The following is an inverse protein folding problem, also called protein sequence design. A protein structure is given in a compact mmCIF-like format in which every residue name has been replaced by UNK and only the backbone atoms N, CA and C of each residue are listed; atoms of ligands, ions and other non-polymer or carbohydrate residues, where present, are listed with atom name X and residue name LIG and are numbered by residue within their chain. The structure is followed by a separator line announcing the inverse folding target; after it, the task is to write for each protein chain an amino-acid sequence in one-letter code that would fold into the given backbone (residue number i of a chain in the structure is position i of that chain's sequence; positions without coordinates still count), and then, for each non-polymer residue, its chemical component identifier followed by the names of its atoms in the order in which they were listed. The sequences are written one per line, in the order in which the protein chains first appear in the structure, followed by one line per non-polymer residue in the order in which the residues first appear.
data_IF_737073158078
#
_entry.id   IF_737073158078
#
_cell.length_a   1.000
_cell.length_b   1.000
_cell.length_c   1.000
_cell.angle_alpha   90.00
_cell.angle_beta   90.00
_cell.angle_gamma   90.00
#
_symmetry.space_group_name_H-M   'P 1'
#
loop_
_entity.id
_entity.type
_entity.pdbx_description
1 polymer ?
#
# COMPACT_ATOMS: atom_id res chain seq x y z
N UNK A 1 2.35 -26.06 -8.52
CA UNK A 1 1.25 -25.01 -8.36
C UNK A 1 1.01 -24.01 -7.72
N UNK A 2 1.75 -23.61 -6.60
CA UNK A 2 1.03 -22.72 -5.54
C UNK A 2 1.97 -21.39 -5.64
N UNK A 3 2.61 -21.02 -6.65
CA UNK A 3 3.44 -19.48 -6.95
C UNK A 3 2.96 -18.66 -7.14
N UNK A 4 1.84 -18.60 -8.25
CA UNK A 4 1.71 -18.07 -9.14
C UNK A 4 -0.04 -16.86 -8.87
N UNK A 5 -0.60 -17.61 -7.82
CA UNK A 5 -1.43 -17.13 -6.83
C UNK A 5 -1.12 -16.03 -5.81
N UNK A 6 0.02 -16.02 -5.81
CA UNK A 6 0.96 -14.70 -4.77
C UNK A 6 0.93 -13.70 -5.65
N UNK A 7 1.53 -13.69 -6.87
CA UNK A 7 1.61 -12.65 -7.52
C UNK A 7 0.57 -12.14 -8.68
N UNK A 8 -0.40 -12.86 -9.18
CA UNK A 8 -1.85 -12.43 -9.68
C UNK A 8 -2.23 -11.16 -9.28
N UNK A 9 -2.39 -11.05 -8.13
CA UNK A 9 -3.07 -9.07 -7.43
C UNK A 9 -2.11 -8.37 -7.95
N UNK A 10 -1.08 -8.61 -8.10
CA UNK A 10 0.35 -7.68 -8.38
C UNK A 10 0.45 -7.26 -9.66
N UNK A 11 0.05 -8.08 -10.44
CA UNK A 11 0.05 -8.15 -12.09
C UNK A 11 -1.37 -7.67 -12.75
N UNK A 12 -2.80 -7.86 -11.47
CA UNK A 12 -3.45 -7.13 -11.76
C UNK A 12 -3.47 -5.56 -11.46
N UNK A 13 -3.00 -5.20 -10.13
CA UNK A 13 -2.56 -4.15 -10.04
C UNK A 13 -2.02 -3.25 -10.62
N UNK A 14 -0.81 -3.67 -11.57
CA UNK A 14 -0.10 -3.01 -12.44
C UNK A 14 -0.98 -3.17 -13.73
N UNK A 15 -1.77 -3.72 -14.13
CA UNK A 15 -2.45 -3.63 -14.93
C UNK A 15 -3.56 -3.13 -14.68
N UNK A 16 -4.24 -2.76 -14.04
CA UNK A 16 -5.72 -2.01 -13.16
C UNK A 16 -5.12 -0.82 -13.15
N UNK A 17 -4.07 -0.59 -12.85
CA UNK A 17 -2.87 0.90 -12.69
C UNK A 17 -2.68 1.57 -13.92
N UNK A 18 -2.51 0.63 -15.25
CA UNK A 18 -2.32 0.95 -16.44
C UNK A 18 -3.97 1.15 -17.34
N UNK A 19 -4.25 0.74 -17.14
CA UNK A 19 -6.12 0.81 -17.50
C UNK A 19 -6.66 2.06 -16.95
N UNK A 20 -6.52 2.36 -15.60
CA UNK A 20 -6.93 3.65 -14.82
C UNK A 20 -6.28 4.38 -15.46
N UNK A 21 -5.18 4.18 -15.70
CA UNK A 21 -4.06 5.39 -16.00
C UNK A 21 -4.86 6.11 -17.64
N UNK A 22 -5.07 5.30 -18.19
CA UNK A 22 -5.44 5.38 -19.83
C UNK A 22 -7.14 5.69 -19.67
N UNK A 23 -7.65 4.88 -18.92
CA UNK A 23 -8.73 5.70 -18.35
C UNK A 23 -9.08 7.08 -17.83
N UNK A 24 -7.92 6.99 -17.00
CA UNK A 24 -7.88 8.77 -16.52
C UNK A 24 -7.67 8.93 -17.37
N UNK A 25 -7.04 9.51 -18.89
CA UNK A 25 -7.02 10.35 -19.70
C UNK A 25 -7.99 10.30 -20.58
N UNK A 26 -8.76 9.68 -20.47
CA UNK A 26 -10.31 9.63 -21.63
C UNK A 26 -11.26 9.71 -20.97
N UNK A 27 -11.42 10.19 -19.38
CA UNK A 27 -12.81 9.81 -18.46
C UNK A 27 -12.41 10.76 -17.59
N UNK A 28 -11.15 10.90 -16.85
CA UNK A 28 -10.45 11.65 -15.67
C UNK A 28 -10.07 12.77 -16.05
N UNK A 29 -9.62 13.01 -17.40
CA UNK A 29 -8.95 14.24 -17.79
C UNK A 29 -10.41 15.49 -18.11
N UNK A 30 -11.14 15.35 -18.46
CA UNK A 30 -12.24 16.33 -18.28
C UNK A 30 -12.21 16.66 -16.92
N UNK A 31 -13.25 15.65 -15.98
CA UNK A 31 -13.60 15.82 -14.62
C UNK A 31 -11.67 16.61 -13.48
N UNK A 32 -10.58 16.23 -13.95
CA UNK A 32 -9.70 16.71 -12.81
C UNK A 32 -8.90 17.78 -13.98
N UNK A 33 -8.63 17.96 -14.98
CA UNK A 33 -8.32 19.20 -15.73
C UNK A 33 -8.37 20.56 -15.11
N UNK A 34 -9.46 20.94 -14.71
CA UNK A 34 -10.02 21.71 -14.11
C UNK A 34 -9.44 21.70 -12.36
N UNK A 35 -9.61 21.02 -12.07
CA UNK A 35 -7.99 20.72 -10.56
C UNK A 35 -6.78 20.74 -10.81
N UNK A 36 -6.12 20.30 -11.66
CA UNK A 36 -4.66 20.00 -12.31
C UNK A 36 -4.66 21.41 -13.13
N UNK A 37 -5.35 22.16 -13.52
CA UNK A 37 -5.45 23.37 -14.43
C UNK A 37 -4.75 24.89 -13.44
N UNK A 38 -5.37 24.73 -12.41
CA UNK A 38 -5.68 26.08 -11.24
C UNK A 38 -4.03 25.91 -10.47
N UNK A 39 -3.92 24.70 -10.31
CA UNK A 39 -2.51 24.11 -9.36
C UNK A 39 -2.39 22.85 -9.01
N UNK A 40 -1.36 22.29 -9.58
CA UNK A 40 -0.93 20.94 -9.72
C UNK A 40 -0.58 20.27 -8.39
N UNK A 41 0.57 21.64 -7.75
CA UNK A 41 1.53 21.23 -6.82
C UNK A 41 0.03 21.11 -5.35
N UNK A 42 -1.07 21.95 -5.20
CA UNK A 42 -1.82 21.85 -4.51
C UNK A 42 -2.50 19.79 -4.71
N UNK A 43 -2.65 18.94 -5.82
CA UNK A 43 -2.78 18.00 -5.85
C UNK A 43 -1.78 17.28 -5.17
N UNK A 44 -0.51 17.16 -6.19
CA UNK A 44 0.90 16.19 -5.56
C UNK A 44 1.43 16.47 -4.21
N UNK A 45 1.00 17.60 -3.72
CA UNK A 45 1.26 17.77 -2.37
C UNK A 45 0.38 16.87 -1.40
N UNK A 46 -0.91 17.09 -1.59
CA UNK A 46 -2.01 16.27 -1.13
C UNK A 46 -1.91 14.99 -1.18
N UNK A 47 -1.24 14.36 -2.71
CA UNK A 47 -1.14 12.61 -2.51
C UNK A 47 0.24 12.58 -1.74
N UNK A 48 1.22 13.59 -1.93
CA UNK A 48 2.43 13.29 -1.28
C UNK A 48 2.13 12.88 0.49
N UNK A 49 1.39 14.28 1.14
CA UNK A 49 0.70 13.75 2.18
C UNK A 49 0.10 12.37 2.69
N UNK A 50 -0.34 11.95 1.75
CA UNK A 50 -1.30 11.07 2.14
C UNK A 50 -0.89 9.63 1.93
N UNK A 51 -0.12 9.49 0.89
CA UNK A 51 1.12 8.39 0.59
C UNK A 51 2.38 8.79 1.92
N UNK A 52 2.35 9.63 2.22
CA UNK A 52 3.68 10.19 3.23
C UNK A 52 2.75 9.49 4.54
N UNK A 53 1.74 9.78 4.69
CA UNK A 53 1.02 9.32 6.46
C UNK A 53 0.85 7.94 6.34
N UNK A 54 0.64 7.10 4.88
CA UNK A 54 0.18 5.66 4.85
C UNK A 54 1.28 5.04 4.83
N UNK A 55 2.76 5.17 4.76
CA UNK A 55 4.00 4.61 5.07
C UNK A 55 3.95 4.71 5.65
N UNK A 56 3.83 5.87 7.23
CA UNK A 56 4.39 5.81 8.50
C UNK A 56 3.74 4.81 9.05
N UNK A 57 2.45 4.82 8.69
CA UNK A 57 1.30 4.00 9.52
C UNK A 57 1.88 2.45 9.13
N UNK A 58 1.73 2.15 8.14
CA UNK A 58 2.63 0.61 7.88
C UNK A 58 3.77 0.06 8.73
N UNK A 59 4.75 1.57 8.46
CA UNK A 59 6.08 1.08 9.43
C UNK A 59 5.41 0.74 11.12
N UNK A 60 4.77 2.15 11.83
CA UNK A 60 4.39 1.47 12.77
C UNK A 60 3.76 0.67 13.38
N UNK A 61 2.78 -0.08 12.34
CA UNK A 61 1.99 -1.28 12.25
C UNK A 61 3.22 -2.48 12.33
N UNK A 62 4.29 -2.44 11.56
CA UNK A 62 5.40 -3.77 10.96
C UNK A 62 6.02 -3.16 12.98
N UNK A 63 6.74 -2.45 12.86
CA UNK A 63 7.33 -2.10 14.63
C UNK A 63 6.28 -2.59 15.39
N UNK A 64 5.28 -2.46 15.53
CA UNK A 64 4.38 -2.98 17.08
C UNK A 64 4.48 -4.58 16.82
N UNK A 65 3.84 -5.36 15.42
CA UNK A 65 4.18 -6.39 15.24
C UNK A 65 5.48 -7.23 15.67
N UNK A 66 6.58 -6.63 15.35
CA UNK A 66 7.90 -7.51 15.66
C UNK A 66 8.61 -6.92 17.39
N UNK A 67 7.65 -5.74 17.83
CA UNK A 67 8.24 -5.65 19.51
C UNK A 67 7.01 -6.59 19.96
N UNK A 68 5.97 -7.13 19.70
CA UNK A 68 5.50 -7.99 20.10
C UNK A 68 5.51 -9.59 19.68
N UNK A 69 6.53 -10.03 18.75
CA UNK A 69 7.36 -11.38 17.91
C UNK A 69 7.53 -12.11 19.23
N UNK A 70 8.22 -11.39 20.22
CA UNK A 70 8.81 -11.93 21.22
C UNK A 70 7.76 -12.66 22.73
N UNK A 71 6.94 -12.27 22.59
CA UNK A 71 5.37 -12.11 23.29
C UNK A 71 5.35 -13.53 23.52
N UNK A 72 4.57 -14.41 24.28
CA UNK A 72 4.01 -15.82 24.49
C UNK A 72 2.77 -15.97 23.50
N UNK A 73 1.43 -15.13 23.38
CA UNK A 73 0.58 -14.99 22.35
C UNK A 73 1.51 -15.10 21.16
N UNK A 74 2.38 -14.48 20.36
CA UNK A 74 2.39 -14.87 18.99
C UNK A 74 3.25 -16.21 19.23
N UNK A 75 3.72 -17.04 20.06
CA UNK A 75 3.83 -18.31 19.95
C UNK A 75 3.43 -18.97 18.47
N UNK A 76 1.99 -19.44 18.41
CA UNK A 76 1.26 -19.90 17.11
C UNK A 76 1.30 -19.41 15.65
N UNK A 77 1.71 -18.18 15.50
CA UNK A 77 2.30 -17.75 14.66
C UNK A 77 3.57 -17.65 14.25
N UNK A 78 4.70 -17.93 15.60
CA UNK A 78 5.60 -18.96 15.17
C UNK A 78 6.06 -20.00 14.95
N UNK A 79 5.06 -20.96 15.26
CA UNK A 79 5.19 -22.58 15.35
C UNK A 79 4.28 -23.02 13.66
N UNK A 80 3.60 -21.98 13.28
CA UNK A 80 2.56 -22.02 12.05
C UNK A 80 3.71 -21.64 10.80
N UNK A 81 5.03 -21.33 10.92
CA UNK A 81 6.03 -20.38 10.28
C UNK A 81 5.43 -19.97 9.20
N UNK A 82 4.46 -18.47 9.62
CA UNK A 82 3.58 -17.76 8.61
C UNK A 82 4.45 -16.14 8.94
N UNK A 83 5.31 -16.09 10.13
CA UNK A 83 5.97 -14.93 10.35
C UNK A 83 7.18 -14.04 9.25
N UNK A 84 7.51 -15.24 8.47
CA UNK A 84 8.20 -15.14 7.04
C UNK A 84 7.71 -13.62 6.17
N UNK A 85 6.75 -14.48 5.92
CA UNK A 85 4.89 -14.09 5.13
C UNK A 85 4.51 -12.91 5.50
N UNK A 86 4.51 -12.69 6.73
CA UNK A 86 3.49 -11.63 7.10
C UNK A 86 5.01 -10.73 7.21
N UNK A 87 5.46 -10.44 7.26
CA UNK A 87 7.24 -9.67 7.32
C UNK A 87 7.11 -9.01 6.16
N UNK A 88 7.40 -10.18 4.74
CA UNK A 88 7.27 -9.65 3.03
C UNK A 88 6.22 -9.14 2.96
N UNK A 89 5.00 -9.31 3.08
CA UNK A 89 4.05 -8.72 3.00
C UNK A 89 3.91 -7.32 3.40
N UNK A 90 4.40 -6.67 4.59
CA UNK A 90 4.53 -5.23 5.14
C UNK A 90 5.75 -4.65 4.43
N UNK A 91 7.16 -5.10 3.92
CA UNK A 91 8.08 -4.87 3.27
C UNK A 91 7.66 -4.19 2.23
N UNK A 92 6.56 -5.73 1.64
CA UNK A 92 6.42 -4.93 -0.12
C UNK A 92 5.12 -4.17 0.20
N UNK A 93 4.43 -3.93 0.89
CA UNK A 93 3.73 -2.29 1.22
C UNK A 93 4.32 -1.42 1.39
N UNK A 94 5.37 -1.32 2.15
CA UNK A 94 6.50 -0.14 2.42
C UNK A 94 6.95 0.05 1.55
N UNK A 95 7.22 -0.88 0.62
CA UNK A 95 8.39 -0.59 -0.73
C UNK A 95 7.29 0.10 -1.57
N UNK A 96 6.24 -0.03 -1.99
CA UNK A 96 5.07 0.28 -2.86
C UNK A 96 4.97 1.71 -2.22
N UNK A 97 4.25 2.16 -1.21
CA UNK A 97 4.16 3.22 -0.25
C UNK A 97 5.13 3.73 -0.88
N UNK A 98 6.86 3.82 -0.63
CA UNK A 98 7.85 4.61 -0.25
C UNK A 98 7.89 5.06 -1.75
N UNK A 99 7.55 4.13 -3.12
CA UNK A 99 8.11 5.06 -4.97
C UNK A 99 6.68 5.19 -4.39
N UNK A 100 5.46 5.38 -4.07
CA UNK A 100 4.70 6.26 -4.88
C UNK A 100 4.68 7.45 -4.27
N UNK A 101 5.44 7.68 -2.76
CA UNK A 101 5.06 9.04 -2.04
C UNK A 101 6.40 9.64 -2.84
N UNK A 102 7.57 9.05 -3.32
CA UNK A 102 8.66 9.02 -4.24
C UNK A 102 8.70 10.01 -5.69
N UNK A 103 7.78 9.10 -6.02
CA UNK A 103 6.64 9.85 -7.19
C UNK A 103 5.72 11.14 -7.51
N UNK A 104 5.15 11.13 -6.48
CA UNK A 104 4.49 12.03 -5.92
C UNK A 104 5.02 13.41 -5.93
N UNK A 105 6.69 13.41 -4.96
CA UNK A 105 7.25 14.23 -4.63
C UNK A 105 8.26 14.67 -5.70
N UNK A 106 8.57 13.69 -7.01
CA UNK A 106 8.79 14.52 -8.03
C UNK A 106 8.33 14.97 -9.14
N UNK A 107 6.93 14.50 -9.17
CA UNK A 107 5.45 14.93 -9.63
C UNK A 107 5.30 16.79 -9.28
N UNK A 108 5.42 16.81 -8.17
CA UNK A 108 5.45 18.09 -7.05
C UNK A 108 7.06 18.99 -7.23
N UNK A 109 8.20 18.74 -7.11
CA UNK A 109 9.14 19.59 -7.53
C UNK A 109 9.22 19.67 -9.13
N UNK A 110 8.47 19.09 -10.12
CA UNK A 110 8.67 18.90 -11.41
C UNK A 110 7.55 20.33 -12.34
N UNK A 111 6.79 19.88 -11.23
CA UNK A 111 5.50 21.06 -11.40
C UNK A 111 5.39 22.31 -11.19
N UNK A 112 6.06 22.23 -10.19
CA UNK A 112 6.73 23.48 -9.19
C UNK A 112 7.05 24.63 -10.80
N UNK A 113 6.55 25.61 -11.35
CA UNK A 113 7.25 25.84 -12.46
C UNK A 113 7.31 25.88 -14.24
N UNK A 114 6.54 24.60 -14.69
CA UNK A 114 6.03 23.94 -15.92
C UNK A 114 4.61 23.75 -15.86
N UNK A 115 4.67 23.19 -17.00
CA UNK A 115 3.13 22.59 -17.84
C UNK A 115 3.24 21.05 -17.09
N UNK A 116 2.01 20.73 -16.32
CA UNK A 116 2.19 18.96 -16.18
C UNK A 116 2.67 18.04 -17.36
N UNK A 117 3.63 17.53 -16.91
CA UNK A 117 3.48 16.51 -17.97
C UNK A 117 2.58 15.37 -17.95
N UNK A 118 1.79 14.77 -18.89
CA UNK A 118 0.82 13.87 -19.08
C UNK A 118 1.64 12.69 -18.06
N UNK A 119 2.53 12.24 -18.67
CA UNK A 119 3.24 11.25 -18.28
C UNK A 119 3.66 10.88 -16.72
N UNK A 120 3.86 12.46 -15.94
CA UNK A 120 4.22 12.43 -14.83
C UNK A 120 2.79 12.22 -13.82
N UNK A 121 1.52 12.58 -14.77
CA UNK A 121 0.22 12.28 -13.80
C UNK A 121 -0.07 11.13 -13.92
N UNK A 122 0.14 10.12 -14.70
CA UNK A 122 0.05 8.58 -15.02
C UNK A 122 0.76 8.00 -14.53
N UNK A 123 2.10 8.09 -14.14
CA UNK A 123 3.21 7.18 -13.02
C UNK A 123 1.95 7.83 -11.55
N UNK A 124 2.10 8.59 -11.10
CA UNK A 124 1.92 8.98 -10.23
C UNK A 124 0.07 8.38 -9.81
N UNK A 125 -0.47 8.46 -10.68
CA UNK A 125 -2.14 7.98 -10.53
C UNK A 125 -1.26 6.15 -10.62
N UNK A 126 -0.88 5.58 -11.32
CA UNK A 126 -0.12 3.72 -11.42
C UNK A 126 0.21 3.79 -10.45
N UNK A 127 1.26 4.10 -9.70
CA UNK A 127 1.97 3.53 -8.49
C UNK A 127 1.14 4.06 -7.31
N UNK A 128 0.46 5.21 -7.11
CA UNK A 128 -1.04 5.34 -5.69
C UNK A 128 -1.91 4.11 -5.83
N UNK A 129 -2.21 3.70 -7.32
CA UNK A 129 -3.30 2.81 -7.28
C UNK A 129 -2.53 1.28 -6.71
N UNK A 130 -1.74 0.89 -7.09
CA UNK A 130 -0.54 0.23 -6.37
C UNK A 130 -0.59 0.12 -5.35
N UNK A 131 -0.14 1.10 -4.46
CA UNK A 131 -0.03 1.20 -3.26
C UNK A 131 -1.48 1.06 -2.33
N UNK A 132 -2.13 1.72 -2.98
CA UNK A 132 -3.72 1.54 -2.24
C UNK A 132 -3.60 -0.37 -2.12
N UNK A 133 -3.73 -1.36 -3.69
CA UNK A 133 -3.68 -2.73 -2.88
C UNK A 133 -2.91 -3.41 -2.49
N UNK A 134 -1.53 -2.94 -2.20
CA UNK A 134 -0.72 -2.95 -1.19
C UNK A 134 -1.33 -3.01 0.21
N UNK A 135 -1.58 -1.76 0.37
CA UNK A 135 -2.26 -1.32 1.50
C UNK A 135 -3.49 -2.52 2.22
N UNK A 136 -4.40 -2.44 1.47
CA UNK A 136 -5.62 -3.20 1.31
C UNK A 136 -4.97 -4.75 1.64
N UNK A 137 -3.92 -5.30 1.20
CA UNK A 137 -3.15 -6.80 1.48
C UNK A 137 -2.39 -6.71 2.82
N UNK A 138 -1.50 -5.41 3.42
CA UNK A 138 -0.94 -5.54 4.54
C UNK A 138 -2.80 -5.16 5.61
N UNK A 139 -3.23 -4.79 5.48
CA UNK A 139 -4.70 -4.40 6.23
C UNK A 139 -5.28 -6.01 6.59
N UNK A 140 -5.38 -6.80 5.41
CA UNK A 140 -5.96 -8.18 5.28
C UNK A 140 -5.32 -8.87 6.00
N UNK A 141 -3.74 -8.74 6.31
CA UNK A 141 -2.88 -9.99 6.77
C UNK A 141 -2.40 -9.83 8.65
N UNK A 142 -2.77 -8.16 8.39
CA UNK A 142 -3.37 -7.74 10.31
C UNK A 142 -4.30 -8.58 10.47
N UNK A 143 -5.90 -8.48 9.81
CA UNK A 143 -7.18 -9.04 10.36
C UNK A 143 -6.82 -10.29 10.71
N UNK A 144 -5.69 -11.10 10.17
CA UNK A 144 -5.95 -12.51 9.93
C UNK A 144 -5.08 -12.55 11.04
N UNK A 145 -3.95 -12.04 11.48
CA UNK A 145 -3.44 -12.27 12.68
C UNK A 145 -4.16 -12.07 14.13
N UNK A 146 -5.16 -10.66 13.93
CA UNK A 146 -5.59 -10.59 14.85
C UNK A 146 -6.63 -11.33 15.58
N UNK A 147 -7.48 -12.12 14.37
CA UNK A 147 -8.52 -13.47 14.44
C UNK A 147 -7.87 -14.80 14.83
N UNK A 148 -6.42 -14.94 14.61
CA UNK A 148 -5.82 -16.04 15.03
C UNK A 148 -5.53 -15.97 16.42
N UNK A 149 -5.11 -14.45 16.86
CA UNK A 149 -4.38 -14.50 17.99
C UNK A 149 -6.16 -14.33 19.20
N UNK A 150 -6.97 -13.47 18.81
CA UNK A 150 -8.33 -13.81 19.35
C UNK A 150 -9.19 -15.10 20.04
N UNK A 151 -8.74 -15.81 18.97
CA UNK A 151 -9.44 -16.96 18.50
C UNK A 151 -8.21 -18.09 19.43
N UNK A 152 -6.86 -17.93 20.38
CA UNK A 152 -6.25 -18.84 21.15
C UNK A 152 -6.77 -17.73 22.56
N UNK A 153 -7.23 -16.58 22.71
CA UNK A 153 -7.85 -16.01 24.13
C UNK A 153 -9.05 -16.95 24.21
N UNK A 154 -9.85 -17.23 23.52
CA UNK A 154 -10.87 -18.03 23.71
C UNK A 154 -10.94 -19.30 24.15
N UNK A 155 -9.69 -20.09 24.20
CA UNK A 155 -9.98 -21.24 24.75
C UNK A 155 -9.05 -21.48 25.69
N UNK A 156 -9.87 -22.18 26.57
CA UNK A 156 -9.41 -22.39 28.35
C UNK A 156 -8.47 -23.00 28.56
N UNK A 157 -7.43 -23.07 29.52
CA UNK A 157 -6.25 -23.82 29.54
C UNK A 157 -6.39 -24.60 29.75
N UNK A 158 -7.56 -26.05 29.54
CA UNK A 158 -7.43 -27.20 29.59
C UNK A 158 -7.53 -27.54 28.07
N UNK A 159 -7.81 -26.99 27.48
CA UNK A 159 -7.94 -27.50 25.68
C UNK A 159 -6.90 -27.58 25.13
N UNK A 160 -5.10 -27.19 25.30
CA UNK A 160 -4.28 -26.86 25.15
C UNK A 160 -3.41 -28.11 24.87
#
# INVERSE_FOLDING_TARGET
MARFDRFWPEIVALFAGTILGVWADRLIEPILAPFLADDPAIVYGAVVTLQGTLLGFVLAALTIVLGFSQSPQFKILKISGQLPTLYNVYIAGIRAHAVSTGTALIALLVTVGSSIAPTLAWLVATTCTLALVRLGRTLWATKKVVNALGSDLSREPGER
#
